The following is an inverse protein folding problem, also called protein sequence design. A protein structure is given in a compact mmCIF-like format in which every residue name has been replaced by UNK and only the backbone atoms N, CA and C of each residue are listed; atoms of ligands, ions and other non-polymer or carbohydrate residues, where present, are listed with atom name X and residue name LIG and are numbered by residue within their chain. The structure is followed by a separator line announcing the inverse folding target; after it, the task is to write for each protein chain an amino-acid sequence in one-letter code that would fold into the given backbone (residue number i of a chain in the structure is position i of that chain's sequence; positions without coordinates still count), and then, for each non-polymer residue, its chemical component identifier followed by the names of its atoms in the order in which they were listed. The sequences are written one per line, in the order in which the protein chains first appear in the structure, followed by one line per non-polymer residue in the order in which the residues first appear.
data_IF_370828068283
#
_entry.id   IF_370828068283
#
_cell.length_a   1.000
_cell.length_b   1.000
_cell.length_c   1.000
_cell.angle_alpha   90.00
_cell.angle_beta   90.00
_cell.angle_gamma   90.00
#
_symmetry.space_group_name_H-M   'P 1'
#
loop_
_entity.id
_entity.type
_entity.pdbx_description
1 polymer ?
#
# COMPACT_ATOMS: atom_id res chain seq x y z
N UNK A 1 2.55 8.00 -1.33
CA UNK A 1 1.18 7.16 -0.69
C UNK A 1 2.21 5.44 -0.18
N UNK A 2 1.45 5.44 0.62
CA UNK A 2 2.50 4.11 1.48
C UNK A 2 2.28 2.77 0.46
N UNK A 3 3.35 2.21 0.32
CA UNK A 3 3.60 0.78 0.13
C UNK A 3 3.61 0.16 0.88
N UNK A 4 3.00 -1.00 1.09
CA UNK A 4 3.27 -2.05 1.97
C UNK A 4 3.33 -3.64 1.36
N UNK A 5 4.07 -4.71 2.01
CA UNK A 5 4.20 -5.62 1.88
C UNK A 5 3.17 -6.65 1.59
N UNK A 6 2.72 -7.21 0.47
CA UNK A 6 1.79 -7.78 -0.42
C UNK A 6 1.77 -9.34 -0.21
N UNK A 7 0.97 -10.92 -0.40
CA UNK A 7 1.18 -11.84 -1.05
C UNK A 7 1.01 -12.26 -1.97
N UNK A 8 0.49 -10.98 -2.53
CA UNK A 8 0.37 -11.63 -4.33
C UNK A 8 0.87 -10.54 -4.93
N UNK A 9 1.25 -10.70 -6.37
CA UNK A 9 1.85 -9.79 -7.02
C UNK A 9 1.15 -8.67 -7.69
N UNK A 10 -0.32 -8.65 -7.91
CA UNK A 10 -1.31 -7.86 -8.25
C UNK A 10 -2.57 -8.35 -7.31
N UNK A 11 -3.48 -6.96 -7.55
CA UNK A 11 -4.58 -7.08 -7.00
C UNK A 11 -5.92 -8.48 -7.27
N UNK A 12 -6.35 -8.88 -6.62
CA UNK A 12 -7.52 -9.95 -6.98
C UNK A 12 -9.04 -9.58 -6.68
N UNK A 13 -9.53 -10.32 -7.58
CA UNK A 13 -11.20 -9.78 -7.38
C UNK A 13 -11.60 -10.48 -6.00
N UNK A 14 -12.68 -9.61 -5.36
CA UNK A 14 -13.43 -9.89 -4.35
C UNK A 14 -14.59 -11.29 -4.57
N UNK A 15 -14.62 -12.42 -3.84
CA UNK A 15 -15.32 -13.40 -4.25
C UNK A 15 -16.98 -12.65 -3.89
N UNK A 16 -17.01 -11.34 -3.05
CA UNK A 16 -18.30 -11.33 -2.75
C UNK A 16 -17.98 -9.11 -2.01
N UNK A 17 -18.70 -8.44 -2.19
CA UNK A 17 -18.11 -7.24 -1.85
C UNK A 17 -18.46 -7.41 -0.40
N UNK A 18 -17.96 -7.76 0.14
CA UNK A 18 -18.27 -8.29 1.97
C UNK A 18 -16.60 -7.86 2.13
N UNK A 19 -16.45 -6.74 3.50
CA UNK A 19 -14.95 -7.27 4.34
C UNK A 19 -15.59 -7.53 5.68
N UNK A 20 -14.81 -8.46 6.25
CA UNK A 20 -13.28 -8.92 5.86
C UNK A 20 -13.26 -10.04 4.61
N UNK A 21 -12.58 -10.60 3.84
CA UNK A 21 -12.78 -11.94 3.06
C UNK A 21 -12.38 -13.00 3.60
N UNK A 22 -12.82 -14.36 3.83
CA UNK A 22 -12.81 -15.35 4.38
C UNK A 22 -10.80 -16.18 4.29
N UNK A 23 -10.73 -16.41 5.33
CA UNK A 23 -8.92 -17.16 5.13
C UNK A 23 -8.86 -18.42 4.53
N UNK A 24 -10.30 -19.04 3.66
CA UNK A 24 -10.20 -19.97 2.76
C UNK A 24 -10.04 -19.62 1.29
N UNK A 25 -10.59 -18.45 1.22
CA UNK A 25 -10.13 -17.71 0.41
C UNK A 25 -9.28 -16.91 -0.37
N UNK A 26 -8.22 -16.61 0.85
CA UNK A 26 -7.43 -16.01 0.72
C UNK A 26 -6.05 -17.23 0.59
N UNK A 27 -6.00 -18.20 1.21
CA UNK A 27 -5.05 -19.55 0.78
C UNK A 27 -5.39 -20.09 -0.57
N UNK A 28 -6.22 -20.03 -1.36
CA UNK A 28 -6.75 -20.15 -2.97
C UNK A 28 -6.36 -19.39 -3.69
N UNK A 29 -6.14 -17.90 -3.29
CA UNK A 29 -5.73 -16.75 -3.77
C UNK A 29 -4.27 -16.90 -3.93
N UNK A 30 -3.33 -17.41 -2.76
CA UNK A 30 -1.96 -17.33 -2.47
C UNK A 30 -2.11 -18.47 -3.42
N UNK A 31 -2.40 -19.34 -3.33
CA UNK A 31 -1.84 -21.01 -4.12
C UNK A 31 -2.21 -20.52 -5.78
N UNK A 32 -2.71 -19.81 -6.03
CA UNK A 32 -3.11 -19.60 -7.69
C UNK A 32 -3.71 -18.26 -7.98
N UNK A 33 -2.70 -17.04 -7.65
CA UNK A 33 -3.31 -15.71 -7.91
C UNK A 33 -3.64 -14.96 -9.45
N UNK A 34 -2.94 -16.02 -10.40
CA UNK A 34 -3.05 -15.27 -11.38
C UNK A 34 -4.60 -16.16 -12.14
N UNK A 35 -5.29 -17.05 -11.74
CA UNK A 35 -6.96 -17.05 -11.75
C UNK A 35 -7.64 -16.16 -11.26
N UNK A 36 -7.74 -15.02 -10.23
CA UNK A 36 -7.97 -14.58 -9.14
C UNK A 36 -7.57 -12.92 -9.93
N UNK A 37 -7.22 -12.53 -10.74
CA UNK A 37 -6.39 -11.45 -11.55
C UNK A 37 -7.43 -10.40 -11.16
N UNK A 38 -7.64 -9.34 -10.44
CA UNK A 38 -8.62 -8.13 -10.67
C UNK A 38 -8.36 -7.50 -12.23
N UNK A 39 -7.52 -7.11 -12.63
CA UNK A 39 -7.18 -6.74 -14.25
C UNK A 39 -5.91 -7.00 -14.78
N UNK A 40 -5.66 -7.27 -16.09
CA UNK A 40 -5.15 -7.08 -17.01
C UNK A 40 -4.22 -6.47 -17.57
N UNK A 41 -3.86 -5.65 -16.56
CA UNK A 41 -3.44 -4.14 -16.78
C UNK A 41 -2.16 -3.67 -15.90
N UNK A 42 -1.25 -3.22 -16.53
CA UNK A 42 0.12 -2.57 -15.24
C UNK A 42 -0.45 -2.17 -14.63
N UNK A 43 -0.04 -2.42 -13.14
CA UNK A 43 -0.23 -2.24 -11.73
C UNK A 43 0.07 -0.70 -11.51
N UNK A 44 1.10 -0.02 -12.39
CA UNK A 44 1.38 1.87 -11.85
C UNK A 44 1.70 2.24 -10.64
N UNK A 45 2.88 0.67 -9.98
CA UNK A 45 2.73 1.50 -8.23
C UNK A 45 3.77 2.34 -8.49
N UNK A 46 4.77 2.85 -9.46
CA UNK A 46 5.92 3.46 -9.63
C UNK A 46 6.16 4.04 -10.65
N UNK A 47 6.47 5.31 -10.68
CA UNK A 47 6.28 6.43 -11.50
C UNK A 47 7.25 6.09 -12.95
N UNK A 48 7.74 4.93 -13.05
CA UNK A 48 8.63 4.37 -13.99
C UNK A 48 7.69 3.22 -14.70
N UNK A 49 7.11 2.71 -14.04
CA UNK A 49 5.78 2.19 -14.99
C UNK A 49 4.57 2.90 -15.47
N UNK A 50 4.76 3.91 -15.41
CA UNK A 50 3.63 4.93 -15.34
C UNK A 50 3.63 5.71 -17.23
N UNK A 51 5.14 5.46 -17.78
CA UNK A 51 5.27 6.12 -18.73
C UNK A 51 4.05 5.43 -20.24
N UNK A 52 3.35 6.81 -20.63
CA UNK A 52 2.34 7.27 -21.20
C UNK A 52 1.14 6.86 -20.81
N UNK A 53 0.99 6.84 -19.65
CA UNK A 53 -0.44 6.72 -18.54
C UNK A 53 -0.79 8.36 -17.99
N UNK A 54 -1.63 8.76 -18.10
CA UNK A 54 -1.80 9.80 -17.29
C UNK A 54 -2.98 9.45 -16.60
N UNK A 55 -3.24 10.50 -15.69
CA UNK A 55 -4.57 9.80 -14.58
C UNK A 55 -5.71 9.71 -14.84
N UNK A 56 -6.34 10.07 -15.94
CA UNK A 56 -7.27 9.55 -17.05
C UNK A 56 -7.16 8.66 -18.00
N UNK A 57 -6.03 8.37 -18.37
CA UNK A 57 -5.94 7.30 -18.76
C UNK A 57 -5.31 6.18 -18.41
N UNK A 58 -5.18 5.97 -17.06
CA UNK A 58 -4.79 4.87 -16.22
C UNK A 58 -6.08 4.10 -16.23
N UNK A 59 -5.54 2.44 -15.85
CA UNK A 59 -6.32 1.54 -16.05
C UNK A 59 -7.28 1.42 -14.49
N UNK A 60 -6.42 2.27 -13.75
CA UNK A 60 -7.28 2.49 -12.20
C UNK A 60 -8.13 3.55 -12.22
N UNK A 61 -7.84 4.57 -13.33
CA UNK A 61 -9.61 5.60 -13.17
C UNK A 61 -10.52 5.18 -12.54
N UNK A 62 -10.99 3.98 -12.53
CA UNK A 62 -12.55 3.79 -11.82
C UNK A 62 -11.99 2.86 -10.87
N UNK A 63 -12.18 2.77 -9.96
CA UNK A 63 -12.15 2.02 -8.52
C UNK A 63 -12.66 0.35 -8.95
N UNK A 64 -12.24 -0.44 -8.69
CA UNK A 64 -12.81 -1.51 -8.98
C UNK A 64 -12.85 -2.23 -7.68
N UNK A 65 -13.74 -3.63 -7.57
CA UNK A 65 -14.29 -4.39 -6.87
C UNK A 65 -13.11 -5.52 -6.61
N UNK A 66 -11.95 -4.98 -6.12
CA UNK A 66 -11.00 -5.64 -6.05
C UNK A 66 -10.25 -5.56 -4.65
N UNK A 67 -8.95 -6.40 -3.96
CA UNK A 67 -8.31 -6.33 -2.91
C UNK A 67 -6.98 -6.67 -3.10
N UNK A 68 -5.85 -6.12 -2.51
CA UNK A 68 -4.78 -6.83 -2.65
C UNK A 68 -4.19 -7.44 -0.70
N UNK A 69 -4.17 -8.71 -0.93
CA UNK A 69 -3.88 -9.48 -0.10
C UNK A 69 -2.45 -8.84 0.79
N UNK A 70 -2.52 -8.19 1.97
CA UNK A 70 -1.98 -7.85 3.31
C UNK A 70 -0.96 -9.15 3.78
N UNK A 71 0.25 -8.74 3.64
CA UNK A 71 1.00 -9.75 5.21
C UNK A 71 0.82 -9.36 6.28
N UNK A 72 -0.27 -10.07 7.51
CA UNK A 72 -0.15 -9.48 8.45
C UNK A 72 0.91 -9.67 9.31
N UNK A 73 2.24 -10.23 9.07
CA UNK A 73 3.42 -10.57 9.64
C UNK A 73 3.76 -9.54 9.56
N UNK A 74 3.91 -8.72 8.18
CA UNK A 74 5.01 -7.93 7.78
C UNK A 74 4.25 -6.30 7.82
N UNK A 75 3.06 -5.65 8.93
CA UNK A 75 2.90 -4.36 9.15
C UNK A 75 3.86 -3.35 8.53
N UNK A 76 4.78 -3.07 7.73
CA UNK A 76 5.94 -1.96 7.79
C UNK A 76 5.37 -1.31 5.96
N UNK A 77 6.06 0.10 6.04
CA UNK A 77 6.66 0.40 4.85
C UNK A 77 7.24 0.03 4.25
N UNK A 78 7.06 -1.00 2.93
CA UNK A 78 8.67 -0.86 1.65
C UNK A 78 8.34 0.58 1.15
N UNK A 79 9.76 0.34 0.55
CA UNK A 79 10.30 0.75 -0.45
C UNK A 79 10.50 -0.19 -2.21
N UNK A 80 10.40 0.59 -3.25
CA UNK A 80 10.73 0.18 -4.17
C UNK A 80 12.14 -0.84 -4.76
N UNK A 81 11.97 -1.47 -5.55
CA UNK A 81 13.17 -2.40 -5.98
C UNK A 81 14.21 -1.06 -6.39
N UNK A 82 14.33 -0.13 -6.61
CA UNK A 82 15.36 0.86 -7.01
C UNK A 82 15.78 1.71 -5.79
N UNK A 83 14.73 1.60 -4.92
CA UNK A 83 15.62 2.57 -3.67
C UNK A 83 16.64 1.44 -2.88
N UNK A 84 17.98 2.21 -2.49
CA UNK A 84 18.63 1.70 -1.74
C UNK A 84 18.04 2.53 -0.24
N UNK A 85 18.42 1.10 0.47
CA UNK A 85 18.34 2.15 2.30
C UNK A 85 16.53 1.79 2.65
N UNK A 86 15.56 2.04 1.66
CA UNK A 86 14.26 1.52 2.07
C UNK A 86 14.16 -0.20 2.15
N UNK A 87 13.26 0.00 3.29
CA UNK A 87 12.73 -2.04 3.71
C UNK A 87 12.27 -2.71 2.33
N UNK A 88 12.88 -3.58 2.29
CA UNK A 88 12.46 -4.76 1.41
C UNK A 88 11.36 -5.71 1.69
N UNK A 89 10.47 -6.34 1.02
CA UNK A 89 9.81 -6.76 1.55
C UNK A 89 10.49 -8.58 0.78
N UNK A 90 10.02 -9.44 1.93
CA UNK A 90 10.30 -11.01 2.04
C UNK A 90 10.83 -11.33 0.54
N UNK A 91 11.00 -12.92 -0.03
CA UNK A 91 11.54 -13.25 -0.96
C UNK A 91 9.96 -13.65 -1.13
N UNK A 92 9.63 -13.70 -2.48
CA UNK A 92 8.01 -13.90 -2.90
C UNK A 92 7.10 -13.73 -2.39
N UNK A 93 7.17 -11.92 -1.79
CA UNK A 93 6.11 -11.06 -1.36
C UNK A 93 6.49 -9.45 -1.94
N UNK A 94 5.25 -8.86 -2.86
CA UNK A 94 5.86 -8.08 -3.30
C UNK A 94 5.22 -6.28 -2.67
N UNK A 95 5.92 -5.46 -2.65
CA UNK A 95 5.66 -4.17 -2.52
C UNK A 95 4.70 -3.20 -3.39
N UNK A 96 3.55 -3.45 -2.87
CA UNK A 96 2.22 -2.50 -3.57
C UNK A 96 1.70 -1.70 -2.62
N UNK A 97 0.83 -0.73 -3.38
CA UNK A 97 0.31 0.37 -2.87
C UNK A 97 -1.65 0.40 -3.52
N UNK A 98 -1.91 0.60 -2.37
CA UNK A 98 -3.90 1.00 -2.95
C UNK A 98 -4.62 1.95 -3.90
N UNK A 99 -3.11 2.46 -4.18
CA UNK A 99 -3.12 4.11 -5.29
C UNK A 99 -2.46 3.36 -5.72
N UNK A 100 -2.85 4.07 -7.28
CA UNK A 100 -1.79 4.34 -8.84
C UNK A 100 -0.63 5.38 -8.21
N UNK A 101 0.20 5.45 -8.89
CA UNK A 101 1.15 6.50 -9.16
C UNK A 101 1.10 7.76 -9.22
N UNK A 102 -0.65 8.16 -9.84
CA UNK A 102 -1.34 9.38 -10.12
C UNK A 102 -2.44 9.68 -8.73
N UNK A 103 -2.27 9.00 -7.63
CA UNK A 103 -3.16 8.93 -6.58
C UNK A 103 -4.53 8.43 -7.02
N UNK A 104 -5.02 7.35 -7.95
CA UNK A 104 -6.36 6.92 -8.13
C UNK A 104 -6.25 5.70 -7.14
N UNK A 105 -7.56 5.59 -7.02
CA UNK A 105 -7.50 4.58 -5.38
C UNK A 105 -8.22 3.59 -6.50
N UNK A 106 -7.67 2.37 -6.13
CA UNK A 106 -7.69 0.80 -7.17
C UNK A 106 -9.22 0.07 -6.63
N UNK A 107 -9.72 0.35 -5.23
CA UNK A 107 -10.73 -0.55 -4.86
C UNK A 107 -11.66 0.43 -4.20
N UNK A 108 -13.12 -0.55 -4.77
CA UNK A 108 -14.22 0.45 -3.99
C UNK A 108 -14.57 0.50 -2.67
N UNK A 109 -14.40 -0.75 -2.08
CA UNK A 109 -13.81 -0.50 -0.83
C UNK A 109 -13.40 0.04 0.35
N UNK A 110 -13.85 1.15 0.99
CA UNK A 110 -12.86 2.21 2.08
C UNK A 110 -12.35 1.06 3.14
N UNK A 111 -12.85 0.05 3.42
CA UNK A 111 -12.02 -0.78 4.34
C UNK A 111 -10.91 -1.26 4.04
N UNK A 112 -10.55 -1.91 2.81
CA UNK A 112 -9.53 -2.15 1.83
C UNK A 112 -8.51 -1.54 1.51
N UNK A 113 -9.07 -0.41 1.60
CA UNK A 113 -7.89 0.87 1.04
C UNK A 113 -7.32 1.21 2.46
N UNK A 114 -8.20 1.51 3.71
CA UNK A 114 -7.74 1.90 4.98
C UNK A 114 -7.12 0.92 5.25
N UNK A 115 -6.78 -0.48 5.86
CA UNK A 115 -6.98 -1.73 6.47
C UNK A 115 -5.13 -1.53 6.27
N UNK A 116 -4.64 -1.63 5.25
CA UNK A 116 -2.87 -1.33 4.58
C UNK A 116 -2.22 -0.17 5.39
N UNK A 117 -2.95 0.63 5.73
CA UNK A 117 -2.27 1.83 6.88
C UNK A 117 -2.75 2.03 7.99
N UNK A 118 -3.63 1.56 8.19
CA UNK A 118 -4.62 1.29 9.98
C UNK A 118 -3.61 0.36 10.43
N UNK A 119 -2.62 0.75 10.95
CA UNK A 119 -2.07 -0.52 12.03
C UNK A 119 -1.45 0.44 13.44
N UNK A 120 -1.54 -0.27 14.26
CA UNK A 120 -0.84 0.54 15.66
C UNK A 120 0.70 0.97 15.59
N UNK A 121 1.68 0.17 14.64
CA UNK A 121 2.64 0.35 14.21
C UNK A 121 2.74 2.13 13.31
N UNK A 122 1.78 2.42 12.56
CA UNK A 122 1.45 3.56 12.03
C UNK A 122 0.74 4.55 12.49
N UNK A 123 0.40 4.68 13.72
CA UNK A 123 -0.30 5.23 14.44
C UNK A 123 -1.43 5.26 13.89
N UNK A 124 -2.30 4.60 13.46
CA UNK A 124 -3.64 3.99 12.79
C UNK A 124 -3.67 5.55 11.83
N UNK A 125 -2.91 5.71 11.54
CA UNK A 125 -3.30 6.91 10.21
C UNK A 125 -2.56 8.24 10.37
N UNK A 126 -2.82 8.70 11.75
CA UNK A 126 -2.67 10.34 12.06
C UNK A 126 -1.83 10.49 12.23
N UNK A 127 -0.14 9.86 12.22
CA UNK A 127 0.99 10.34 11.70
C UNK A 127 1.33 10.56 10.39
N UNK A 128 0.66 10.78 9.36
CA UNK A 128 0.93 11.26 7.87
C UNK A 128 1.26 12.35 7.40
N UNK A 129 1.94 12.59 6.61
CA UNK A 129 2.15 13.95 5.72
C UNK A 129 1.07 14.25 4.61
N UNK A 130 0.28 13.54 4.30
CA UNK A 130 -0.85 13.78 3.30
C UNK A 130 -1.55 15.17 3.22
N UNK A 131 -1.79 15.51 4.91
CA UNK A 131 -2.61 16.39 4.90
C UNK A 131 -2.08 17.11 5.66
N UNK A 132 -2.37 18.98 5.69
CA UNK A 132 -1.89 20.05 6.26
C UNK A 132 -1.64 19.85 7.91
N UNK A 133 -2.82 19.43 8.36
CA UNK A 133 -3.48 19.43 9.77
C UNK A 133 -2.40 18.28 10.32
N UNK A 134 -2.60 17.27 9.34
CA UNK A 134 -1.93 15.50 10.06
C UNK A 134 -0.29 15.82 9.91
N UNK A 135 -0.23 16.67 9.24
CA UNK A 135 1.48 17.19 9.10
C UNK A 135 1.98 17.55 9.76
N UNK A 136 0.96 19.18 10.66
CA UNK A 136 1.30 19.80 11.70
C UNK A 136 1.19 18.99 12.75
N UNK A 137 0.29 18.35 13.16
CA UNK A 137 0.12 17.03 14.36
C UNK A 137 1.58 16.14 14.37
N UNK A 138 1.99 15.96 13.39
CA UNK A 138 3.01 15.00 13.34
C UNK A 138 4.23 15.73 13.67
N UNK A 139 4.30 16.55 12.58
CA UNK A 139 5.88 18.03 13.33
C UNK A 139 5.94 18.33 15.02
N UNK A 140 4.68 18.71 15.37
CA UNK A 140 4.40 19.31 16.73
C UNK A 140 5.40 17.44 17.85
N UNK A 141 4.34 16.60 17.48
CA UNK A 141 5.00 15.53 18.20
C UNK A 141 6.78 14.97 17.64
N UNK A 142 6.78 15.83 16.73
CA UNK A 142 8.89 15.34 16.71
C UNK A 142 9.15 16.20 17.15
N UNK A 143 8.67 17.94 17.26
CA UNK A 143 9.39 18.48 18.37
C UNK A 143 9.57 18.67 19.64
N UNK A 144 8.45 17.75 20.12
CA UNK A 144 8.13 17.22 21.71
C UNK A 144 8.62 16.40 22.21
N UNK A 145 9.72 15.68 20.75
CA UNK A 145 10.11 14.75 21.14
C UNK A 145 9.53 13.17 21.27
N UNK A 146 8.56 13.37 21.18
CA UNK A 146 7.45 12.10 21.95
C UNK A 146 7.44 11.22 20.67
N UNK A 147 8.05 10.15 20.96
CA UNK A 147 8.15 8.82 19.97
C UNK A 147 8.88 9.33 18.55
N UNK A 148 9.66 10.31 18.28
CA UNK A 148 10.35 10.75 17.15
C UNK A 148 11.50 9.86 16.81
N UNK A 149 12.16 9.19 17.74
CA UNK A 149 12.59 7.92 17.21
C UNK A 149 12.17 6.90 16.34
N UNK A 150 10.88 6.20 16.65
CA UNK A 150 9.93 5.38 15.73
C UNK A 150 9.97 6.11 14.65
N UNK A 151 9.01 7.34 14.41
CA UNK A 151 8.96 8.04 13.35
C UNK A 151 10.28 8.55 12.15
N UNK A 152 11.51 8.09 12.87
CA UNK A 152 12.63 8.59 11.93
C UNK A 152 12.95 7.13 11.34
N UNK A 153 12.97 6.43 12.13
CA UNK A 153 12.83 4.91 11.59
C UNK A 153 11.93 4.37 10.58
N UNK A 154 10.93 5.15 10.84
CA UNK A 154 9.71 4.88 9.65
C UNK A 154 9.78 5.72 8.19
N UNK A 155 9.91 6.57 8.68
CA UNK A 155 10.42 7.89 6.93
C UNK A 155 11.97 7.32 6.45
N UNK A 156 12.21 6.85 7.26
CA UNK A 156 13.66 6.25 6.62
C UNK A 156 13.57 5.08 6.03
N UNK A 157 12.57 4.30 6.46
CA UNK A 157 12.24 2.94 5.63
C UNK A 157 11.40 3.11 4.41
N UNK A 158 10.55 4.20 4.27
CA UNK A 158 9.44 4.63 3.65
C UNK A 158 10.28 5.43 2.38
N UNK A 159 11.58 6.57 2.59
CA UNK A 159 12.20 7.54 1.44
C UNK A 159 13.67 6.37 1.31
N UNK A 160 13.92 7.06 0.14
CA UNK A 160 15.37 6.64 -0.10
C UNK A 160 16.10 6.86 0.07
N UNK A 161 17.24 6.19 0.79
CA UNK A 161 18.69 7.16 1.57
C UNK A 161 19.26 8.27 0.20
N UNK A 162 19.56 9.22 0.23
CA UNK A 162 20.06 10.26 -0.85
C UNK A 162 21.69 9.85 -0.63
#
# INVERSE_FOLDING_TARGET
MGHVCRLTDFPVRMPTNSWPVSDEYLEQVVANASAFRCLDAPLLDFSEDSLGFDKDTSPWRTPQNCFWPLDYDVRQLCAGPFHPGGYRCPSGRTCGSNFDAFGNPRFTHSKAILEALHTAKLNWGFTTYDHLGRALLTIFQSVTEEGWTRRTRWSARALPSR
#
